data_IF_800539966505
#
_entry.id   IF_800539966505
#
_cell.length_a   1.000
_cell.length_b   1.000
_cell.length_c   1.000
_cell.angle_alpha   90.00
_cell.angle_beta   90.00
_cell.angle_gamma   90.00
#
_symmetry.space_group_name_H-M   'P 1'
#
loop_
_entity.id
_entity.type
_entity.pdbx_description
1 polymer ?
#
# COMPACT_ATOMS: atom_id res chain seq x y z
N UNK A 1 -11.81 36.50 3.12
CA UNK A 1 -12.11 35.31 2.73
C UNK A 1 -11.33 35.01 1.15
N UNK A 2 -10.58 33.69 1.28
CA UNK A 2 -9.32 33.50 0.05
C UNK A 2 -10.00 32.97 -0.94
N UNK A 3 -9.87 33.11 -2.48
CA UNK A 3 -10.58 33.15 -3.51
C UNK A 3 -9.35 32.19 -4.49
N UNK A 4 -9.24 31.95 -5.33
CA UNK A 4 -8.56 30.96 -6.18
C UNK A 4 -9.36 30.78 -7.27
N UNK A 5 -8.69 30.95 -8.83
CA UNK A 5 -9.16 31.21 -9.96
C UNK A 5 -8.21 30.22 -10.35
N UNK A 6 -9.24 29.01 -11.24
CA UNK A 6 -8.64 28.15 -12.40
C UNK A 6 -9.21 28.76 -13.97
N UNK A 7 -8.30 28.90 -14.66
CA UNK A 7 -8.24 29.87 -15.89
C UNK A 7 -8.44 28.76 -17.12
N UNK A 8 -8.78 29.12 -18.42
CA UNK A 8 -8.51 28.22 -19.34
C UNK A 8 -8.67 26.72 -18.79
N UNK A 9 -9.49 26.18 -18.61
CA UNK A 9 -9.66 24.34 -18.51
C UNK A 9 -10.99 23.63 -19.08
N UNK A 10 -10.62 22.57 -19.83
CA UNK A 10 -12.38 21.99 -20.05
C UNK A 10 -12.27 21.17 -19.06
N UNK A 11 -13.66 21.73 -18.46
CA UNK A 11 -14.43 21.13 -17.41
C UNK A 11 -14.83 20.14 -17.79
N UNK A 12 -15.12 18.52 -16.64
CA UNK A 12 -15.88 17.85 -17.13
C UNK A 12 -17.32 17.83 -16.07
N UNK A 13 -18.09 17.47 -16.61
CA UNK A 13 -19.54 18.01 -16.07
C UNK A 13 -20.25 16.52 -15.48
N UNK A 14 -21.21 16.77 -14.61
CA UNK A 14 -22.08 15.29 -14.41
C UNK A 14 -22.58 14.21 -16.18
N UNK A 15 -23.04 15.71 -16.67
CA UNK A 15 -23.63 14.98 -17.83
C UNK A 15 -23.25 14.48 -19.07
N UNK A 16 -21.62 14.27 -18.57
CA UNK A 16 -20.64 13.40 -19.47
C UNK A 16 -19.72 14.37 -20.80
N UNK A 17 -20.03 15.80 -20.35
CA UNK A 17 -20.01 16.81 -21.63
C UNK A 17 -18.66 17.52 -21.26
N UNK A 18 -17.49 17.90 -21.93
CA UNK A 18 -16.37 18.89 -21.39
C UNK A 18 -17.24 20.45 -22.04
N UNK A 19 -16.76 21.54 -21.02
CA UNK A 19 -16.91 22.97 -21.13
C UNK A 19 -15.87 23.54 -20.99
N UNK A 20 -15.04 24.32 -21.72
CA UNK A 20 -14.71 25.27 -21.98
C UNK A 20 -14.55 26.51 -20.71
N UNK A 21 -14.07 26.96 -19.94
CA UNK A 21 -14.57 27.90 -18.79
C UNK A 21 -13.29 27.97 -17.70
N UNK A 22 -13.75 28.86 -16.87
CA UNK A 22 -12.56 29.56 -15.50
C UNK A 22 -13.52 28.57 -14.25
N UNK A 23 -12.85 28.52 -13.15
CA UNK A 23 -13.44 27.91 -11.81
C UNK A 23 -12.60 28.80 -10.88
N UNK A 24 -13.87 29.61 -10.02
CA UNK A 24 -13.52 30.35 -8.79
C UNK A 24 -14.24 29.78 -7.53
N UNK A 25 -12.78 29.46 -7.02
CA UNK A 25 -13.00 28.72 -5.91
C UNK A 25 -12.69 29.74 -4.88
N UNK A 26 -13.91 29.64 -3.75
CA UNK A 26 -13.93 29.96 -2.31
C UNK A 26 -14.18 29.25 -1.27
N UNK A 27 -13.34 29.84 -0.11
CA UNK A 27 -13.60 28.84 1.53
C UNK A 27 -13.87 27.57 1.07
N UNK A 28 -12.79 27.00 -0.03
CA UNK A 28 -12.97 25.80 -0.21
C UNK A 28 -14.15 25.13 -1.04
N UNK A 29 -14.90 25.85 -1.60
CA UNK A 29 -15.86 25.48 -1.90
C UNK A 29 -15.94 26.10 -3.64
N UNK A 30 -16.80 25.17 -4.91
CA UNK A 30 -16.71 26.02 -6.12
C UNK A 30 -17.58 27.24 -6.15
N UNK A 31 -17.16 28.46 -5.72
CA UNK A 31 -18.53 29.82 -5.59
C UNK A 31 -19.11 30.00 -7.12
N UNK A 32 -18.31 29.94 -8.21
CA UNK A 32 -19.12 29.91 -9.49
C UNK A 32 -18.23 29.57 -10.78
N UNK A 33 -18.52 28.75 -11.65
CA UNK A 33 -18.18 28.60 -12.90
C UNK A 33 -18.70 29.45 -14.15
N UNK A 34 -17.82 30.39 -14.89
CA UNK A 34 -17.55 31.46 -16.05
C UNK A 34 -17.65 30.59 -17.11
N UNK A 35 -18.51 30.23 -18.29
CA UNK A 35 -18.42 29.58 -19.43
C UNK A 35 -17.84 31.15 -20.30
N UNK A 36 -17.32 31.05 -21.13
CA UNK A 36 -17.24 32.21 -22.98
C UNK A 36 -16.96 33.41 -21.90
N UNK A 37 -16.71 33.37 -21.16
CA UNK A 37 -16.80 34.76 -20.50
C UNK A 37 -15.17 35.47 -21.09
N UNK A 38 -15.93 36.95 -21.65
CA UNK A 38 -14.31 37.55 -22.03
C UNK A 38 -14.72 38.59 -21.43
N UNK A 39 -13.47 38.90 -20.27
CA UNK A 39 -13.97 39.90 -19.28
C UNK A 39 -12.11 39.66 -17.81
N UNK A 40 -11.93 40.34 -17.63
CA UNK A 40 -11.17 40.32 -16.27
C UNK A 40 -11.91 39.45 -15.31
N UNK A 41 -11.22 38.45 -14.32
CA UNK A 41 -11.79 38.20 -12.92
C UNK A 41 -11.32 38.72 -12.06
N UNK A 42 -11.52 39.25 -11.31
CA UNK A 42 -10.49 40.31 -10.34
C UNK A 42 -10.19 39.08 -8.87
N UNK A 43 -9.42 38.07 -9.47
CA UNK A 43 -8.68 37.24 -8.35
C UNK A 43 -7.58 37.37 -8.64
N UNK A 44 -6.60 37.74 -7.29
CA UNK A 44 -5.11 37.82 -7.59
C UNK A 44 -4.49 36.27 -7.48
N UNK A 45 -4.92 35.02 -6.67
CA UNK A 45 -4.27 33.95 -6.33
C UNK A 45 -5.06 33.02 -7.97
N UNK A 46 -4.36 32.89 -8.71
CA UNK A 46 -4.82 31.85 -9.84
C UNK A 46 -3.79 30.91 -10.40
N UNK A 47 -4.27 29.95 -11.42
CA UNK A 47 -3.89 28.85 -12.20
C UNK A 47 -4.29 28.76 -13.56
N UNK A 48 -3.22 29.12 -14.42
CA UNK A 48 -4.02 28.41 -15.66
C UNK A 48 -3.86 27.43 -16.15
N UNK A 49 -4.59 26.31 -16.54
CA UNK A 49 -5.07 25.41 -17.08
C UNK A 49 -4.28 25.32 -18.69
N UNK A 50 -4.22 26.30 -19.07
CA UNK A 50 -4.15 25.86 -20.34
C UNK A 50 -4.46 25.10 -21.23
N UNK A 51 -6.03 24.78 -21.29
CA UNK A 51 -6.33 24.32 -22.05
C UNK A 51 -6.35 22.52 -21.49
N UNK A 52 -6.14 22.42 -20.39
CA UNK A 52 -6.07 21.12 -19.55
C UNK A 52 -7.34 20.40 -19.18
N UNK A 53 -7.83 19.36 -19.01
CA UNK A 53 -9.04 18.64 -18.64
C UNK A 53 -8.78 18.90 -16.52
N UNK A 54 -10.11 19.57 -16.61
CA UNK A 54 -10.44 19.87 -14.77
C UNK A 54 -11.63 18.26 -14.54
N UNK A 55 -10.85 17.36 -13.88
CA UNK A 55 -12.28 17.02 -13.38
C UNK A 55 -12.60 17.01 -12.07
N UNK A 56 -13.96 16.46 -11.42
CA UNK A 56 -14.00 16.19 -10.08
C UNK A 56 -12.78 15.14 -9.20
N UNK A 57 -12.87 15.62 -8.06
CA UNK A 57 -11.01 14.75 -7.04
C UNK A 57 -12.10 13.46 -7.67
N UNK A 58 -11.28 12.47 -7.50
CA UNK A 58 -12.00 10.71 -7.17
C UNK A 58 -12.35 10.56 -5.65
N UNK A 59 -13.81 9.68 -5.55
CA UNK A 59 -14.35 9.47 -4.61
C UNK A 59 -14.07 8.09 -4.37
N UNK A 60 -13.62 7.81 -3.67
CA UNK A 60 -14.06 6.27 -3.72
C UNK A 60 -14.93 5.98 -2.32
N UNK A 61 -16.01 5.11 -2.56
CA UNK A 61 -17.14 4.96 -1.24
C UNK A 61 -16.62 3.24 -0.74
N UNK A 62 -15.67 2.63 -1.04
CA UNK A 62 -15.48 1.17 -0.62
C UNK A 62 -13.98 1.07 -0.88
N UNK A 63 -13.31 1.17 0.89
CA UNK A 63 -11.38 0.91 0.36
C UNK A 63 -11.43 0.49 1.51
N UNK A 64 -10.47 -0.50 1.71
CA UNK A 64 -9.93 -0.76 2.52
C UNK A 64 -8.81 -0.01 2.74
N UNK A 65 -8.70 1.28 3.19
CA UNK A 65 -7.35 2.23 3.42
C UNK A 65 -6.35 1.31 4.41
N UNK A 66 -7.17 1.63 5.78
CA UNK A 66 -5.74 0.51 6.60
C UNK A 66 -5.32 -0.72 6.23
N UNK A 67 -5.67 -1.61 5.53
CA UNK A 67 -5.13 -2.69 5.33
C UNK A 67 -4.12 -2.83 4.01
N UNK A 68 -4.48 -2.05 3.24
CA UNK A 68 -3.76 -1.56 2.01
C UNK A 68 -2.12 -0.40 2.88
N UNK A 69 -2.62 0.25 3.92
CA UNK A 69 -1.44 0.97 4.59
C UNK A 69 -0.48 0.25 5.14
N UNK A 70 -0.82 -0.98 5.96
CA UNK A 70 -0.72 -1.75 6.59
C UNK A 70 0.26 -2.75 5.08
N UNK A 71 -0.25 -3.01 4.34
CA UNK A 71 0.18 -3.81 2.98
C UNK A 71 1.56 -3.05 2.72
N UNK A 72 1.01 -1.86 2.63
CA UNK A 72 2.57 -0.72 1.96
C UNK A 72 3.71 -0.80 2.88
N UNK A 73 3.47 -0.99 4.38
CA UNK A 73 4.46 -0.82 4.74
C UNK A 73 5.29 -2.27 4.93
N UNK A 74 4.52 -3.32 4.63
CA UNK A 74 5.49 -5.10 4.23
C UNK A 74 6.83 -5.04 3.23
N UNK A 75 7.59 -5.83 3.52
CA UNK A 75 8.40 -6.13 2.45
C UNK A 75 7.76 -6.56 1.47
N UNK A 76 7.65 -5.92 0.47
CA UNK A 76 6.97 -6.64 -0.89
C UNK A 76 7.69 -7.44 -2.03
N UNK A 77 7.16 -8.49 -1.95
CA UNK A 77 7.64 -9.90 -3.00
C UNK A 77 7.29 -10.00 -4.07
N UNK A 78 5.99 -9.10 -4.57
CA UNK A 78 6.06 -8.75 -5.88
C UNK A 78 6.90 -8.88 -7.29
N UNK A 79 7.75 -8.69 -7.38
CA UNK A 79 8.91 -8.78 -8.00
C UNK A 79 10.07 -10.03 -7.89
N UNK A 80 9.49 -11.15 -7.37
CA UNK A 80 10.44 -11.79 -6.80
C UNK A 80 9.65 -13.03 -8.24
N UNK A 81 10.86 -13.48 -9.17
CA UNK A 81 11.19 -14.29 -10.25
C UNK A 81 11.53 -15.60 -9.59
N UNK A 82 11.97 -15.98 -8.53
CA UNK A 82 12.53 -17.09 -7.68
C UNK A 82 12.38 -17.33 -6.47
N UNK A 83 13.18 -18.34 -5.55
CA UNK A 83 12.73 -18.30 -4.40
C UNK A 83 14.49 -17.16 -3.88
N UNK A 84 15.10 -17.47 -4.63
CA UNK A 84 16.64 -16.75 -4.38
C UNK A 84 16.04 -15.11 -4.45
N UNK A 85 15.53 -14.81 -5.34
CA UNK A 85 15.40 -13.26 -5.52
C UNK A 85 14.52 -13.09 -4.58
N UNK A 86 13.43 -13.35 -3.88
CA UNK A 86 12.52 -13.31 -2.81
C UNK A 86 13.34 -13.40 -1.99
N UNK A 87 14.42 -13.78 -1.37
CA UNK A 87 15.04 -14.21 -0.40
C UNK A 87 16.38 -13.10 -0.05
N UNK A 88 16.27 -12.45 -1.58
CA UNK A 88 17.54 -11.44 -1.55
C UNK A 88 16.68 -10.26 -1.05
N UNK A 89 15.48 -10.23 -1.64
CA UNK A 89 14.55 -9.45 -1.07
C UNK A 89 14.15 -8.94 0.38
N UNK A 90 13.76 -10.13 0.94
CA UNK A 90 13.69 -10.29 2.26
C UNK A 90 15.04 -9.92 3.52
N UNK A 91 16.37 -10.30 2.96
CA UNK A 91 17.70 -10.11 3.30
C UNK A 91 17.68 -8.54 3.35
N UNK A 92 17.66 -7.89 2.12
CA UNK A 92 17.32 -6.07 2.57
C UNK A 92 16.42 -5.51 3.15
N UNK A 93 15.22 -6.01 3.06
CA UNK A 93 14.21 -5.40 3.90
C UNK A 93 14.45 -5.55 5.36
N UNK A 94 15.06 -6.79 5.83
CA UNK A 94 15.30 -7.15 7.02
C UNK A 94 16.31 -5.89 7.67
N UNK A 95 17.13 -5.80 6.86
CA UNK A 95 18.35 -4.15 7.55
C UNK A 95 17.15 -3.14 8.23
N UNK A 96 15.67 -2.62 8.15
CA UNK A 96 15.19 -1.99 8.99
C UNK A 96 14.68 -2.07 10.05
N UNK A 97 14.66 -3.62 10.13
CA UNK A 97 13.99 -3.84 11.67
C UNK A 97 15.19 -4.56 12.20
N UNK A 98 15.01 -3.87 13.24
CA UNK A 98 15.56 -4.60 14.87
C UNK A 98 15.36 -6.13 15.71
N UNK A 99 16.12 -6.65 15.80
CA UNK A 99 16.42 -8.07 16.29
C UNK A 99 15.15 -8.10 16.90
N UNK A 100 14.49 -9.33 16.78
CA UNK A 100 12.97 -9.85 17.76
C UNK A 100 11.77 -9.23 16.97
N UNK A 101 11.94 -7.86 15.98
CA UNK A 101 10.93 -7.18 15.52
C UNK A 101 10.21 -8.32 14.53
N UNK A 102 8.74 -8.40 14.77
CA UNK A 102 7.81 -9.41 14.06
C UNK A 102 7.88 -8.60 12.64
N UNK A 103 8.24 -9.50 11.07
CA UNK A 103 8.50 -8.84 10.09
C UNK A 103 7.16 -10.37 9.27
N UNK A 104 6.70 -9.23 8.51
CA UNK A 104 5.66 -9.66 7.25
C UNK A 104 6.19 -9.24 6.65
N UNK A 105 6.69 -10.60 5.07
CA UNK A 105 6.55 -9.99 3.97
C UNK A 105 5.16 -10.80 3.15
N UNK A 106 5.25 -10.19 1.78
CA UNK A 106 3.98 -10.46 1.18
C UNK A 106 4.14 -10.32 -0.47
N UNK A 107 3.08 -10.59 -1.09
CA UNK A 107 2.57 -10.66 -2.26
C UNK A 107 3.72 -11.85 -3.44
N UNK A 108 4.29 -12.37 -2.99
CA UNK A 108 4.83 -13.39 -3.88
C UNK A 108 3.93 -14.77 -4.62
N UNK A 109 4.41 -14.53 -5.77
CA UNK A 109 3.51 -15.68 -6.93
C UNK A 109 4.64 -15.92 -7.50
N UNK A 110 4.38 -18.02 -6.75
CA UNK A 110 5.05 -18.94 -7.68
C UNK A 110 4.73 -19.28 -8.51
N UNK A 111 3.30 -18.98 -9.41
CA UNK A 111 3.07 -19.59 -10.48
C UNK A 111 3.64 -19.16 -11.57
N UNK A 112 4.75 -18.62 -11.74
CA UNK A 112 5.37 -17.73 -12.88
C UNK A 112 6.69 -18.04 -12.77
N UNK A 113 6.82 -18.73 -11.44
CA UNK A 113 8.49 -19.12 -11.48
C UNK A 113 9.01 -20.09 -12.19
N UNK A 114 10.48 -20.13 -12.56
CA UNK A 114 10.96 -21.22 -13.40
C UNK A 114 10.91 -22.82 -12.67
N UNK A 115 11.37 -22.38 -11.72
CA UNK A 115 10.62 -23.87 -10.73
C UNK A 115 9.64 -23.21 -9.54
N UNK A 116 8.37 -23.95 -9.71
CA UNK A 116 7.04 -23.47 -8.54
C UNK A 116 7.49 -23.97 -7.15
N UNK A 117 8.28 -23.91 -6.44
CA UNK A 117 8.44 -23.89 -5.39
C UNK A 117 7.79 -22.60 -4.03
N UNK A 118 7.26 -23.34 -3.24
CA UNK A 118 6.84 -22.52 -2.03
C UNK A 118 8.31 -22.80 -1.18
N UNK A 119 8.90 -21.74 -0.69
CA UNK A 119 9.90 -22.19 0.49
C UNK A 119 9.05 -22.58 1.79
N UNK A 120 10.16 -23.59 3.01
CA UNK A 120 9.80 -23.94 3.77
C UNK A 120 9.66 -23.06 5.06
N UNK A 121 9.75 -23.56 6.40
CA UNK A 121 10.34 -22.93 7.68
C UNK A 121 11.57 -23.03 7.46
N UNK A 122 12.46 -24.24 7.54
CA UNK A 122 13.81 -24.31 7.67
C UNK A 122 14.47 -23.23 6.56
N UNK A 123 14.18 -22.96 5.31
CA UNK A 123 14.57 -22.08 4.48
C UNK A 123 14.48 -20.68 5.29
N UNK A 124 13.16 -20.19 5.47
CA UNK A 124 12.57 -19.06 6.13
C UNK A 124 13.20 -18.92 7.67
N UNK A 125 13.64 -19.82 8.64
CA UNK A 125 15.10 -19.38 9.55
C UNK A 125 16.13 -19.24 9.40
N UNK A 126 16.89 -19.88 8.16
CA UNK A 126 18.58 -19.33 7.45
C UNK A 126 18.22 -18.13 7.18
N UNK A 127 17.36 -17.39 6.61
CA UNK A 127 17.01 -16.22 6.12
C UNK A 127 17.02 -15.17 7.25
N UNK A 128 15.89 -15.93 8.64
CA UNK A 128 15.69 -14.58 9.54
C UNK A 128 15.95 -15.37 10.63
N UNK A 129 17.22 -15.91 10.99
CA UNK A 129 17.06 -16.52 12.91
C UNK A 129 17.07 -15.73 13.64
N UNK A 130 16.97 -14.43 13.76
CA UNK A 130 16.63 -13.50 14.87
C UNK A 130 15.52 -12.75 14.99
N UNK A 131 14.73 -12.78 14.08
CA UNK A 131 13.33 -12.46 14.11
C UNK A 131 12.52 -13.09 13.58
N UNK A 132 10.89 -13.54 14.04
CA UNK A 132 9.84 -13.96 13.40
C UNK A 132 9.74 -13.33 11.77
N UNK A 133 9.77 -14.08 10.92
CA UNK A 133 9.15 -13.92 9.83
C UNK A 133 7.95 -15.02 9.49
N UNK A 134 6.97 -14.31 8.57
CA UNK A 134 5.93 -14.96 8.14
C UNK A 134 6.03 -14.16 6.21
N UNK A 135 5.83 -15.32 5.65
CA UNK A 135 6.07 -14.59 4.26
C UNK A 135 4.13 -14.94 3.63
N UNK A 136 3.54 -14.02 2.65
CA UNK A 136 2.28 -14.40 2.65
C UNK A 136 2.54 -14.26 1.35
N UNK A 137 1.57 -15.77 0.15
CA UNK A 137 1.18 -15.58 -1.01
C UNK A 137 0.49 -14.16 -1.29
N UNK A 138 0.60 -14.28 -3.26
CA UNK A 138 -0.49 -12.79 -3.18
C UNK A 138 -1.80 -13.24 -3.18
N UNK A 139 -2.53 -14.87 -3.30
CA UNK A 139 -3.79 -14.90 -3.41
C UNK A 139 -4.18 -14.16 -2.06
N UNK A 140 -3.79 -14.14 -0.89
CA UNK A 140 -3.11 -13.79 0.83
C UNK A 140 -4.27 -15.33 1.33
N UNK A 141 -4.37 -16.80 0.79
CA UNK A 141 -5.02 -17.86 1.46
C UNK A 141 -3.72 -19.03 1.99
N UNK A 142 -2.39 -18.33 1.21
CA UNK A 142 -1.43 -19.02 1.94
C UNK A 142 0.00 -17.96 2.34
N UNK A 143 0.37 -18.78 3.55
CA UNK A 143 1.66 -17.96 4.29
C UNK A 143 2.46 -19.10 4.40
N UNK A 144 3.91 -18.99 4.81
CA UNK A 144 4.71 -19.40 5.66
C UNK A 144 5.47 -18.73 6.58
N UNK A 145 5.65 -19.62 8.13
CA UNK A 145 6.14 -18.92 8.99
C UNK A 145 7.54 -19.94 9.34
N UNK A 146 8.50 -18.97 10.05
CA UNK A 146 9.86 -19.43 10.46
C UNK A 146 9.71 -20.23 11.77
N UNK A 147 10.25 -20.55 12.15
CA UNK A 147 9.81 -20.87 13.85
C UNK A 147 9.63 -19.92 14.54
N UNK A 148 10.21 -18.98 14.64
CA UNK A 148 10.35 -17.93 15.61
C UNK A 148 8.58 -17.28 15.69
N UNK A 149 8.30 -17.03 14.13
CA UNK A 149 6.90 -16.89 14.17
C UNK A 149 5.55 -17.70 14.42
N UNK A 150 6.19 -18.96 14.31
CA UNK A 150 5.15 -20.18 14.81
C UNK A 150 4.82 -20.41 15.75
N UNK A 151 5.97 -20.04 17.00
CA UNK A 151 5.76 -19.96 18.74
C UNK A 151 4.64 -18.53 18.66
N UNK A 152 4.54 -17.79 18.03
CA UNK A 152 3.40 -16.77 18.65
C UNK A 152 1.88 -16.96 18.00
N UNK A 153 2.14 -18.47 17.39
CA UNK A 153 0.29 -18.59 17.07
C UNK A 153 -0.04 -19.36 18.19
N UNK A 154 -1.27 -18.97 18.46
CA UNK A 154 -2.08 -19.61 19.09
C UNK A 154 -2.45 -21.13 18.44
N UNK A 155 -3.15 -21.89 19.92
CA UNK A 155 -3.52 -23.19 19.09
C UNK A 155 -4.94 -23.15 18.81
N UNK A 156 -5.36 -21.92 18.66
CA UNK A 156 -7.00 -21.69 18.51
C UNK A 156 -7.10 -21.59 16.95
N UNK A 157 -6.08 -21.26 16.03
CA UNK A 157 -5.99 -21.48 15.01
C UNK A 157 -5.56 -22.58 14.23
N UNK A 158 -6.42 -22.66 13.24
CA UNK A 158 -6.76 -23.42 12.30
C UNK A 158 -5.41 -23.80 10.54
N UNK A 159 -5.46 -24.55 9.98
CA UNK A 159 -4.46 -24.78 9.03
C UNK A 159 -3.03 -24.45 8.87
N UNK A 160 -2.54 -24.86 10.40
CA UNK A 160 -1.21 -24.48 10.64
C UNK A 160 -0.33 -26.06 10.28
N UNK A 161 0.52 -26.00 9.38
CA UNK A 161 1.62 -27.50 9.25
C UNK A 161 2.89 -26.62 10.35
N UNK A 162 3.19 -27.16 11.78
CA UNK A 162 4.44 -27.08 12.10
C UNK A 162 5.64 -27.39 11.89
N UNK A 163 5.48 -28.42 11.24
CA UNK A 163 6.76 -28.80 10.20
C UNK A 163 7.30 -28.15 9.24
N UNK A 164 6.85 -28.00 8.37
CA UNK A 164 6.56 -27.24 7.47
C UNK A 164 6.46 -25.46 7.27
N UNK A 165 6.00 -25.14 8.57
CA UNK A 165 5.50 -23.58 8.28
C UNK A 165 4.70 -23.27 7.54
N UNK A 166 3.89 -23.85 6.69
CA UNK A 166 2.77 -23.33 5.82
C UNK A 166 1.45 -23.67 6.46
N UNK A 167 0.77 -22.13 6.41
CA UNK A 167 0.18 -21.87 6.80
C UNK A 167 -1.10 -21.56 6.10
N UNK A 168 -2.47 -22.02 5.84
CA UNK A 168 -3.62 -21.74 5.09
C UNK A 168 -4.73 -21.49 5.67
N UNK A 169 -6.05 -20.79 4.94
CA UNK A 169 -7.07 -20.07 5.48
C UNK A 169 -6.81 -19.12 6.33
N UNK A 170 -7.58 -19.61 7.39
CA UNK A 170 -7.61 -18.84 8.54
C UNK A 170 -6.47 -18.43 9.16
N UNK A 171 -5.52 -18.74 9.48
CA UNK A 171 -3.98 -17.86 9.44
C UNK A 171 -3.78 -16.98 8.76
N UNK A 172 -3.63 -17.29 7.08
CA UNK A 172 -3.05 -15.60 5.91
C UNK A 172 -4.25 -14.52 6.41
N UNK A 173 -5.75 -14.88 6.54
CA UNK A 173 -6.63 -14.51 6.22
C UNK A 173 -6.52 -13.21 7.18
N UNK A 174 -6.29 -13.87 8.91
CA UNK A 174 -6.09 -13.20 9.96
C UNK A 174 -5.31 -12.74 10.56
N UNK A 175 -3.48 -12.63 9.41
CA UNK A 175 -2.43 -12.49 9.54
C UNK A 175 -1.97 -11.19 10.65
N UNK A 176 -3.00 -10.38 10.26
CA UNK A 176 -2.76 -8.72 11.42
C UNK A 176 -3.61 -9.27 12.55
N UNK A 177 -4.33 -9.94 12.83
CA UNK A 177 -4.70 -10.34 14.53
C UNK A 177 -3.88 -11.24 15.01
N UNK A 178 -3.34 -11.93 14.60
CA UNK A 178 -1.91 -12.29 14.72
C UNK A 178 -0.45 -11.72 15.41
N UNK A 179 -0.43 -11.29 14.22
CA UNK A 179 0.93 -10.34 14.41
C UNK A 179 0.41 -9.28 13.70
N UNK A 180 0.19 -8.29 15.20
CA UNK A 180 -0.78 -7.04 14.85
C UNK A 180 0.76 -6.30 15.08
N UNK A 181 0.75 -4.82 13.98
CA UNK A 181 1.67 -3.95 13.80
C UNK A 181 1.92 -3.58 14.85
N UNK A 182 3.69 -3.44 15.33
CA UNK A 182 4.18 -3.53 16.98
C UNK A 182 4.39 -1.16 16.87
N UNK A 183 4.17 -1.08 17.98
CA UNK A 183 4.57 0.41 18.12
C UNK A 183 6.02 1.18 17.33
N UNK A 184 6.91 -0.03 16.69
CA UNK A 184 8.17 0.42 15.84
C UNK A 184 7.42 1.18 14.44
N UNK A 185 6.37 0.47 13.87
CA UNK A 185 5.62 0.18 12.80
C UNK A 185 5.65 2.19 12.62
N UNK A 186 5.47 2.87 13.70
CA UNK A 186 5.57 4.46 13.16
C UNK A 186 6.42 4.64 12.64
N UNK A 187 7.92 4.02 13.04
CA UNK A 187 8.74 4.29 12.24
C UNK A 187 9.14 4.69 11.07
N UNK A 188 8.78 3.68 10.32
CA UNK A 188 8.24 3.83 8.69
C UNK A 188 7.69 4.94 7.82
N UNK A 189 6.72 5.45 8.45
CA UNK A 189 5.92 6.66 8.68
C UNK A 189 6.72 8.15 8.43
N UNK A 190 7.50 7.74 9.66
CA UNK A 190 8.55 9.29 9.64
C UNK A 190 9.19 8.93 8.73
N UNK A 191 10.33 8.24 8.40
CA UNK A 191 11.05 8.21 7.18
C UNK A 191 10.31 8.78 5.75
N UNK A 192 9.22 8.09 5.57
CA UNK A 192 8.34 8.83 4.37
C UNK A 192 8.43 10.19 4.33
N UNK A 193 8.31 11.09 5.96
CA UNK A 193 7.83 12.14 6.04
C UNK A 193 9.47 13.03 5.76
N UNK A 194 10.68 12.09 6.00
CA UNK A 194 11.49 12.76 5.44
C UNK A 194 12.54 12.52 4.32
N UNK A 195 11.92 11.41 3.69
CA UNK A 195 12.45 11.53 2.09
C UNK A 195 11.99 12.29 1.25
N UNK A 196 10.74 13.03 1.68
CA UNK A 196 10.78 14.33 0.54
C UNK A 196 11.83 15.66 1.07
N UNK A 197 12.54 15.60 1.25
CA UNK A 197 13.47 16.87 1.88
C UNK A 197 14.71 16.38 0.46
#
# INVERSE_FOLDING_TARGET
>A
MKKFLIKNGKIFFPDRQFRKGNIVIQDKKIKHIYFNEKGKIDVKDSLDANGKIIVPGFIDSHTHLLQEAIKIMRINLSKADNVDGMFDMIKEGLKQYKRGDTIIASDFDESNWPVKQIPDRIMLDKISPQNPLVIRRICGHIAVANTLALKKIGNNWKGVNKKTGVMTEDVPLNINRIFPPESSFCRWFHRCQNSGK
#
